data_IF_250124552521
#
_entry.id   IF_250124552521
#
_cell.length_a   1.000
_cell.length_b   1.000
_cell.length_c   1.000
_cell.angle_alpha   90.00
_cell.angle_beta   90.00
_cell.angle_gamma   90.00
#
_symmetry.space_group_name_H-M   'P 1'
#
loop_
_entity.id
_entity.type
_entity.pdbx_description
1 polymer ?
#
# COMPACT_ATOMS: atom_id res chain seq x y z
N UNK A 1 -8.56 -9.93 -28.67
CA UNK A 1 -9.94 -8.94 -29.06
C UNK A 1 -10.63 -9.67 -30.52
N UNK A 2 -9.86 -9.50 -31.37
CA UNK A 2 -9.82 -10.46 -32.81
C UNK A 2 -11.02 -11.84 -32.30
N UNK A 3 -10.48 -13.28 -31.22
CA UNK A 3 -11.29 -13.91 -31.38
C UNK A 3 -12.64 -13.67 -30.93
N UNK A 4 -13.11 -12.58 -30.43
CA UNK A 4 -14.34 -12.28 -29.92
C UNK A 4 -14.91 -11.45 -30.69
N UNK A 5 -14.26 -11.09 -32.28
CA UNK A 5 -15.24 -10.40 -32.85
C UNK A 5 -14.65 -8.59 -31.91
N UNK A 6 -14.26 -8.01 -31.47
CA UNK A 6 -14.15 -6.59 -30.97
C UNK A 6 -13.13 -6.22 -31.18
N UNK A 7 -13.73 -5.06 -32.21
CA UNK A 7 -12.73 -4.30 -32.08
C UNK A 7 -12.17 -2.78 -31.54
N UNK A 8 -11.41 -3.85 -30.52
CA UNK A 8 -10.57 -2.42 -29.33
C UNK A 8 -9.50 -2.80 -29.55
N UNK A 9 -8.66 -1.98 -29.27
CA UNK A 9 -6.83 -1.56 -29.06
C UNK A 9 -6.49 -1.63 -27.89
N UNK A 10 -5.78 -1.90 -27.18
CA UNK A 10 -4.94 -2.03 -25.75
C UNK A 10 -3.92 -1.00 -26.10
N UNK A 11 -3.93 -0.15 -25.73
CA UNK A 11 -3.09 1.56 -25.99
C UNK A 11 -1.95 1.28 -24.72
N UNK A 12 -2.18 1.34 -23.63
CA UNK A 12 -1.48 0.83 -22.45
C UNK A 12 -2.22 -0.21 -21.67
N UNK A 13 -0.90 -0.25 -20.76
CA UNK A 13 -0.82 -1.11 -19.44
C UNK A 13 -0.95 0.24 -18.24
N UNK A 14 -1.50 -0.54 -17.28
CA UNK A 14 -1.57 0.89 -16.02
C UNK A 14 -0.97 0.20 -14.85
N UNK A 15 -0.31 0.76 -13.48
CA UNK A 15 -0.85 0.87 -12.45
C UNK A 15 -2.46 1.99 -11.56
N UNK A 16 -2.94 1.35 -10.73
CA UNK A 16 -4.03 1.96 -10.33
C UNK A 16 -3.99 3.09 -9.46
N UNK A 17 -2.49 3.33 -9.25
CA UNK A 17 -2.30 4.84 -8.71
C UNK A 17 -1.74 5.59 -9.49
N UNK A 18 -0.87 4.92 -10.64
CA UNK A 18 -0.16 5.77 -12.18
C UNK A 18 -1.78 6.41 -12.74
N UNK A 19 -2.67 5.51 -12.78
CA UNK A 19 -4.03 6.11 -13.04
C UNK A 19 -4.61 7.35 -12.74
N UNK A 20 -4.69 7.37 -11.29
CA UNK A 20 -5.24 7.90 -10.22
C UNK A 20 -4.45 9.54 -10.43
N UNK A 21 -2.55 9.26 -10.69
CA UNK A 21 -2.42 10.30 -11.56
C UNK A 21 -2.46 10.82 -12.19
N UNK A 22 -3.02 10.49 -13.71
CA UNK A 22 -3.17 10.93 -14.73
C UNK A 22 -4.53 11.18 -14.82
N UNK A 23 -5.45 10.84 -13.91
CA UNK A 23 -6.68 11.46 -13.77
C UNK A 23 -6.59 12.55 -13.39
N UNK A 24 -6.03 12.85 -11.79
CA UNK A 24 -5.98 14.01 -11.17
C UNK A 24 -5.47 15.75 -12.02
N UNK A 25 -3.96 15.06 -12.86
CA UNK A 25 -3.52 15.60 -13.90
C UNK A 25 -4.10 16.14 -14.98
N UNK A 26 -4.86 15.08 -15.41
CA UNK A 26 -6.19 16.02 -16.42
C UNK A 26 -6.58 16.80 -15.72
N UNK A 27 -7.18 17.00 -14.73
CA UNK A 27 -7.93 17.97 -14.23
C UNK A 27 -7.40 19.05 -13.79
N UNK A 28 -6.04 18.80 -13.14
CA UNK A 28 -5.02 20.19 -12.82
C UNK A 28 -4.03 19.60 -12.97
N UNK A 29 -3.39 20.80 -14.28
CA UNK A 29 -1.51 20.73 -14.01
C UNK A 29 -1.17 20.70 -12.92
N UNK A 30 -1.14 21.09 -11.97
CA UNK A 30 -0.21 21.13 -10.95
C UNK A 30 -0.09 19.72 -9.81
N UNK A 31 -1.21 18.80 -10.41
CA UNK A 31 -0.73 17.51 -9.39
C UNK A 31 0.36 16.94 -10.14
N UNK A 32 0.80 16.83 -8.76
CA UNK A 32 2.52 16.06 -8.94
C UNK A 32 2.61 14.65 -8.36
N UNK A 33 1.68 14.28 -7.37
CA UNK A 33 1.70 13.09 -6.96
C UNK A 33 0.27 12.79 -6.42
N UNK A 34 -0.13 11.24 -6.39
CA UNK A 34 -1.30 10.72 -6.18
C UNK A 34 -0.57 9.47 -5.33
N UNK A 35 -1.90 9.05 -4.41
CA UNK A 35 -1.53 8.47 -3.07
C UNK A 35 -2.72 7.88 -2.98
N UNK A 36 -2.65 6.55 -2.58
CA UNK A 36 -3.67 5.33 -2.29
C UNK A 36 -4.03 4.93 -0.76
N UNK A 37 -4.64 5.52 -0.38
CA UNK A 37 -5.05 4.97 1.38
C UNK A 37 -6.18 4.44 0.87
N UNK A 38 -6.37 2.72 0.98
CA UNK A 38 -7.18 2.42 1.23
C UNK A 38 -7.06 0.34 1.55
N UNK A 39 -7.48 -0.40 1.33
CA UNK A 39 -7.28 -1.91 1.65
C UNK A 39 -5.50 -2.24 1.59
N UNK A 40 -4.87 -1.30 0.29
CA UNK A 40 -3.39 -1.34 0.65
C UNK A 40 -3.02 0.02 0.27
N UNK A 41 -1.96 0.47 0.17
CA UNK A 41 -1.65 1.53 0.49
C UNK A 41 -0.38 1.85 -0.76
N UNK A 42 -0.27 2.90 -1.40
CA UNK A 42 0.51 3.18 -2.78
C UNK A 42 1.04 4.76 -3.18
N UNK A 43 2.11 5.02 -3.73
CA UNK A 43 2.27 6.36 -4.42
C UNK A 43 2.85 6.54 -5.91
N UNK A 44 2.37 7.35 -6.40
CA UNK A 44 3.15 7.41 -7.90
C UNK A 44 3.00 9.31 -8.13
N UNK A 45 4.03 9.73 -8.58
CA UNK A 45 4.58 11.12 -8.67
C UNK A 45 5.03 11.12 -10.13
N UNK A 46 5.32 12.63 -10.81
CA UNK A 46 6.16 12.88 -11.68
C UNK A 46 7.61 13.63 -11.07
N UNK A 47 8.35 12.68 -11.48
CA UNK A 47 9.70 12.95 -11.85
C UNK A 47 10.23 13.11 -12.54
N UNK A 48 11.61 14.08 -12.57
CA UNK A 48 12.29 14.59 -14.16
C UNK A 48 13.08 13.43 -14.57
N UNK A 49 12.86 12.90 -15.87
CA UNK A 49 13.46 11.64 -15.98
C UNK A 49 15.16 12.09 -16.20
N UNK A 50 16.07 13.28 -15.71
CA UNK A 50 17.25 12.87 -16.42
C UNK A 50 17.71 12.60 -14.53
N UNK A 51 16.96 12.74 -13.51
CA UNK A 51 17.28 12.35 -12.39
C UNK A 51 17.36 11.23 -11.70
N UNK A 52 16.43 10.16 -12.77
CA UNK A 52 16.25 8.74 -12.43
C UNK A 52 18.17 7.88 -12.97
N UNK A 53 19.10 7.73 -12.23
CA UNK A 53 20.07 6.73 -12.85
C UNK A 53 20.34 5.44 -13.06
N UNK A 54 19.29 4.74 -12.61
CA UNK A 54 18.87 3.67 -13.17
C UNK A 54 18.22 3.57 -14.27
N UNK A 55 17.46 4.60 -14.95
CA UNK A 55 17.06 4.79 -16.10
C UNK A 55 17.61 4.86 -17.15
N UNK A 56 18.02 4.23 -18.47
CA UNK A 56 18.71 3.73 -19.59
C UNK A 56 18.12 3.94 -20.75
N UNK A 57 16.62 4.46 -20.69
CA UNK A 57 15.81 4.23 -22.07
C UNK A 57 16.20 5.63 -22.76
N UNK A 58 14.98 5.49 -23.77
CA UNK A 58 14.68 6.82 -24.47
C UNK A 58 13.70 7.72 -22.83
N UNK A 59 13.77 8.87 -23.25
CA UNK A 59 13.40 9.91 -22.36
C UNK A 59 11.77 10.50 -22.76
N UNK A 60 11.00 10.17 -21.71
CA UNK A 60 9.76 11.07 -22.40
C UNK A 60 9.78 12.26 -22.84
N UNK A 61 8.95 12.62 -24.08
CA UNK A 61 9.37 13.86 -24.92
C UNK A 61 9.07 15.46 -23.75
N UNK A 62 8.56 15.10 -22.89
CA UNK A 62 7.88 16.27 -21.98
C UNK A 62 9.55 16.57 -20.84
N UNK A 63 10.12 15.51 -20.87
CA UNK A 63 11.72 15.33 -19.94
C UNK A 63 10.94 14.39 -18.51
N UNK A 64 9.64 14.24 -18.34
CA UNK A 64 9.17 14.13 -16.96
C UNK A 64 8.61 12.71 -17.13
N UNK A 65 9.06 11.62 -15.72
CA UNK A 65 8.68 10.46 -15.88
C UNK A 65 7.86 10.05 -14.70
N UNK A 66 6.97 9.05 -15.35
CA UNK A 66 5.75 9.32 -13.82
C UNK A 66 6.25 7.35 -13.42
N UNK A 67 6.63 7.61 -12.44
CA UNK A 67 7.40 6.79 -11.46
C UNK A 67 6.21 6.32 -10.15
N UNK A 68 5.73 4.73 -10.66
CA UNK A 68 5.18 3.95 -9.72
C UNK A 68 5.98 3.68 -8.47
N UNK A 69 6.29 4.09 -7.04
CA UNK A 69 6.94 3.74 -6.31
C UNK A 69 6.93 2.55 -5.37
N UNK A 70 5.71 1.74 -5.43
CA UNK A 70 5.48 0.81 -4.94
C UNK A 70 5.55 0.43 -3.40
N UNK A 71 5.58 1.70 -2.55
CA UNK A 71 5.86 2.51 -1.42
C UNK A 71 5.31 1.40 -0.45
N UNK A 72 4.48 0.55 -0.06
CA UNK A 72 4.20 -0.43 0.54
C UNK A 72 4.95 -1.52 0.93
N UNK A 73 6.08 -1.82 0.23
CA UNK A 73 7.60 -2.31 0.72
C UNK A 73 8.25 -1.28 1.48
N UNK A 74 8.40 0.02 1.23
CA UNK A 74 9.22 1.05 2.36
C UNK A 74 9.16 -0.08 3.65
N UNK A 75 10.71 0.12 3.92
CA UNK A 75 11.72 -0.27 5.58
C UNK A 75 12.34 0.58 6.17
N UNK A 76 12.38 0.89 7.46
CA UNK A 76 13.20 1.70 7.64
C UNK A 76 13.65 1.43 9.48
N UNK A 77 14.91 1.29 10.07
CA UNK A 77 14.60 1.47 11.39
C UNK A 77 13.94 2.83 12.23
N UNK A 78 13.75 3.76 11.36
CA UNK A 78 12.64 4.85 11.87
C UNK A 78 11.75 4.51 12.16
N UNK A 79 10.52 3.60 11.53
CA UNK A 79 9.75 2.96 11.25
C UNK A 79 9.16 2.67 12.91
N UNK A 80 7.99 3.31 13.67
CA UNK A 80 7.60 3.11 15.20
C UNK A 80 6.97 1.73 15.04
N UNK A 81 7.71 0.22 15.01
CA UNK A 81 7.24 -0.64 14.97
C UNK A 81 6.94 -0.80 16.81
N UNK A 82 5.63 -0.78 17.22
CA UNK A 82 5.47 -1.64 18.32
C UNK A 82 5.34 -3.35 18.22
N UNK A 83 5.17 -4.33 19.55
CA UNK A 83 5.31 -5.34 19.41
C UNK A 83 4.06 -6.20 18.71
N UNK A 84 2.82 -5.44 18.18
CA UNK A 84 2.17 -5.56 17.58
C UNK A 84 1.98 -5.93 16.36
N UNK A 85 2.95 -4.94 15.53
CA UNK A 85 3.05 -4.50 14.12
C UNK A 85 4.47 -5.98 13.98
N UNK A 86 4.76 -6.03 14.99
CA UNK A 86 6.23 -7.29 14.71
C UNK A 86 5.65 -8.96 14.53
N UNK A 87 4.44 -8.82 15.45
CA UNK A 87 3.74 -10.10 15.67
C UNK A 87 3.10 -10.08 14.31
N UNK A 88 2.01 -8.95 14.21
CA UNK A 88 1.54 -9.04 12.61
C UNK A 88 2.34 -9.61 11.51
N UNK A 89 3.50 -8.94 11.48
CA UNK A 89 4.33 -8.98 10.67
C UNK A 89 4.63 -10.71 10.21
N UNK A 90 4.89 -11.08 11.97
CA UNK A 90 5.90 -12.63 11.89
C UNK A 90 4.71 -13.57 11.50
N UNK A 91 3.42 -12.94 11.53
CA UNK A 91 2.28 -13.87 11.44
C UNK A 91 1.83 -13.72 9.80
N UNK A 92 1.95 -12.81 9.32
CA UNK A 92 1.50 -12.87 7.70
C UNK A 92 1.94 -13.77 6.87
N UNK A 93 1.44 -13.63 5.53
CA UNK A 93 1.81 -14.83 4.48
C UNK A 93 3.29 -14.59 3.82
N UNK A 94 3.85 -12.90 4.03
CA UNK A 94 4.83 -12.17 3.66
C UNK A 94 5.67 -11.85 4.65
N UNK A 95 6.24 -12.45 5.63
CA UNK A 95 6.88 -11.30 6.78
C UNK A 95 8.45 -10.97 6.06
N UNK A 96 8.56 -9.97 6.88
CA UNK A 96 9.64 -9.01 6.67
C UNK A 96 8.91 -7.98 5.31
N UNK A 97 8.31 -8.16 4.57
CA UNK A 97 7.57 -7.39 3.61
C UNK A 97 6.76 -6.34 3.92
N UNK A 98 6.28 -5.74 2.59
CA UNK A 98 5.57 -4.87 2.99
C UNK A 98 5.00 -3.98 4.18
N UNK A 99 5.97 -3.43 4.73
CA UNK A 99 6.01 -3.60 6.30
C UNK A 99 5.18 -1.55 6.67
N UNK A 100 5.46 -0.91 5.50
CA UNK A 100 4.84 0.39 5.52
C UNK A 100 3.59 0.38 5.53
N UNK A 101 3.21 -0.50 4.33
CA UNK A 101 1.66 -1.59 4.08
C UNK A 101 0.80 -1.39 5.19
N UNK A 102 1.45 -2.93 5.95
CA UNK A 102 1.54 -3.27 7.21
C UNK A 102 0.99 -2.21 8.49
N UNK A 103 1.57 -0.79 8.38
CA UNK A 103 1.82 -0.20 9.30
C UNK A 103 0.27 0.91 8.90
N UNK A 104 -0.14 0.94 7.62
CA UNK A 104 -0.68 2.48 7.57
C UNK A 104 -2.16 2.37 6.98
N UNK A 105 -1.99 0.83 6.03
CA UNK A 105 -3.31 0.48 5.12
C UNK A 105 -4.39 -0.15 6.21
N UNK A 106 -6.01 0.05 5.84
CA UNK A 106 -6.55 -0.29 6.25
C UNK A 106 -6.97 -1.64 6.65
N UNK A 107 -6.19 -2.72 5.79
CA UNK A 107 -6.43 -4.11 6.13
C UNK A 107 -5.63 -4.03 7.40
N UNK A 108 -5.21 -3.40 7.66
CA UNK A 108 -3.96 -3.97 9.18
C UNK A 108 -4.32 -3.16 10.32
N UNK A 109 -4.99 -1.72 9.84
CA UNK A 109 -5.57 -1.08 11.35
C UNK A 109 -6.50 -1.91 12.02
N UNK A 110 -7.11 -2.47 11.38
CA UNK A 110 -8.15 -3.45 12.37
C UNK A 110 -7.23 -4.59 13.48
N UNK A 111 -6.79 -5.29 12.75
CA UNK A 111 -5.59 -6.09 13.15
C UNK A 111 -4.88 -5.96 13.94
N UNK A 112 -4.29 -4.48 14.06
CA UNK A 112 -3.38 -4.31 15.41
C UNK A 112 -4.43 -4.00 16.48
N UNK A 113 -5.89 -2.96 16.26
CA UNK A 113 -6.65 -2.90 17.31
C UNK A 113 -7.37 -4.57 17.88
N UNK A 114 -7.35 -5.30 17.22
CA UNK A 114 -7.42 -6.70 17.57
C UNK A 114 -7.04 -6.86 18.67
N UNK A 115 -5.44 -7.05 17.98
CA UNK A 115 -3.70 -7.53 19.32
C UNK A 115 -3.88 -7.20 20.22
N UNK A 116 -3.99 -5.88 20.08
CA UNK A 116 -3.88 -4.91 21.37
C UNK A 116 -5.07 -5.19 22.54
N UNK A 117 -6.13 -5.22 22.23
CA UNK A 117 -7.64 -5.69 22.56
C UNK A 117 -7.38 -6.96 23.11
N UNK A 118 -7.28 -8.04 22.42
CA UNK A 118 -6.66 -9.36 22.79
C UNK A 118 -5.52 -9.43 24.02
N UNK A 119 -4.66 -8.95 24.17
CA UNK A 119 -3.55 -8.56 25.11
C UNK A 119 -4.38 -8.10 26.22
N UNK A 120 -4.91 -7.03 26.26
CA UNK A 120 -5.75 -6.62 27.15
C UNK A 120 -6.50 -7.40 27.98
N UNK A 121 -7.67 -7.98 26.96
CA UNK A 121 -8.75 -9.13 27.74
C UNK A 121 -7.86 -10.23 28.09
N UNK A 122 -6.46 -10.84 28.16
CA UNK A 122 -5.87 -11.46 28.89
C UNK A 122 -5.18 -11.23 30.00
N UNK A 123 -4.35 -10.10 30.22
CA UNK A 123 -3.67 -9.26 31.26
C UNK A 123 -3.85 -8.44 32.14
N UNK A 124 -5.56 -8.15 31.35
CA UNK A 124 -6.22 -6.91 32.38
C UNK A 124 -7.58 -7.48 32.47
N UNK A 125 -8.31 -8.47 32.09
CA UNK A 125 -9.76 -8.85 31.96
C UNK A 125 -10.85 -7.84 31.34
N UNK A 126 -10.00 -7.27 30.28
CA UNK A 126 -10.87 -6.25 29.66
C UNK A 126 -12.36 -6.13 29.35
N UNK A 127 -12.60 -7.52 28.93
CA UNK A 127 -13.81 -7.84 29.11
C UNK A 127 -14.45 -9.18 29.82
N UNK A 128 -14.24 -8.98 31.31
CA UNK A 128 -14.07 -10.13 32.64
C UNK A 128 -13.23 -11.12 32.02
N UNK A 129 -13.51 -12.48 33.19
CA UNK A 129 -12.89 -13.28 33.01
C UNK A 129 -12.78 -14.22 32.25
N UNK A 130 -13.75 -13.79 30.84
CA UNK A 130 -13.67 -14.66 29.99
C UNK A 130 -13.92 -13.94 28.19
N UNK A 131 -12.97 -14.20 28.01
CA UNK A 131 -11.96 -13.60 26.54
C UNK A 131 -12.93 -14.06 25.50
N UNK A 132 -13.38 -12.78 24.39
CA UNK A 132 -14.34 -12.88 23.74
C UNK A 132 -14.04 -14.02 22.31
N UNK A 133 -14.30 -15.08 22.23
CA UNK A 133 -14.12 -15.82 21.50
C UNK A 133 -13.86 -15.21 19.95
N UNK A 134 -14.57 -14.66 19.48
CA UNK A 134 -14.67 -14.16 18.22
C UNK A 134 -13.36 -12.69 18.11
N UNK A 135 -12.63 -12.40 19.59
CA UNK A 135 -11.83 -11.84 19.25
C UNK A 135 -10.36 -12.19 18.88
N UNK A 136 -10.39 -13.53 19.13
CA UNK A 136 -9.03 -14.22 19.07
C UNK A 136 -9.07 -14.97 17.74
N UNK A 137 -10.05 -14.82 16.68
CA UNK A 137 -9.83 -15.20 15.13
C UNK A 137 -8.94 -13.81 14.80
N UNK A 138 -8.00 -13.85 13.84
CA UNK A 138 -7.36 -13.25 13.35
C UNK A 138 -7.97 -13.04 11.82
N UNK A 139 -8.06 -11.44 11.33
CA UNK A 139 -8.75 -11.01 10.03
C UNK A 139 -7.59 -11.00 8.66
N UNK A 140 -6.13 -11.32 8.74
CA UNK A 140 -5.28 -10.96 8.18
C UNK A 140 -3.99 -11.94 8.44
#
# INVERSE_FOLDING_TARGET
MERQGLDMKVSALVNDTVGTLAGGRYMDNDVVAAIILGTGTNAAYVEHANAIPKWTGLLPKSGNMVINTEWGSFKSDKLPLSEYDKALDFESLNPGEQIYEKLISGMYLGEIVRRILLKLAHDAALFGDVVPAKLEMPFV
#
